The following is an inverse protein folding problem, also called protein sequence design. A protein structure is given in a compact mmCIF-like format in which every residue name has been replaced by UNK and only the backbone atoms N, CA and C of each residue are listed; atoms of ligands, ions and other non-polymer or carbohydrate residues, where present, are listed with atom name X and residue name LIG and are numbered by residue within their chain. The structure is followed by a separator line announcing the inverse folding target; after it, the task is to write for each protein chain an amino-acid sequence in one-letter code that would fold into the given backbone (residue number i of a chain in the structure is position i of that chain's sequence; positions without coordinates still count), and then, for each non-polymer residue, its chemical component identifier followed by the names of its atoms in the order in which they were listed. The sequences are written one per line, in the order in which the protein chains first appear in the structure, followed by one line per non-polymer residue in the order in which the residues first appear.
data_IF_279777366997
#
_entry.id   IF_279777366997
#
_cell.length_a   1.000
_cell.length_b   1.000
_cell.length_c   1.000
_cell.angle_alpha   90.00
_cell.angle_beta   90.00
_cell.angle_gamma   90.00
#
_symmetry.space_group_name_H-M   'P 1'
#
loop_
_entity.id
_entity.type
_entity.pdbx_description
1 polymer ?
#
# COMPACT_ATOMS: atom_id res chain seq x y z
N UNK A 1 -33.59 -56.87 -36.97
CA UNK A 1 -34.12 -57.00 -35.64
C UNK A 1 -33.23 -58.00 -34.75
N UNK A 2 -32.97 -57.53 -33.75
CA UNK A 2 -32.55 -57.75 -32.57
C UNK A 2 -32.11 -57.27 -31.99
N UNK A 3 -32.51 -56.74 -30.37
CA UNK A 3 -31.63 -54.96 -30.25
C UNK A 3 -30.46 -55.53 -29.07
N UNK A 4 -29.39 -55.56 -29.47
CA UNK A 4 -28.30 -55.49 -27.99
C UNK A 4 -28.16 -54.76 -27.13
N UNK A 5 -28.92 -55.41 -25.91
CA UNK A 5 -28.96 -54.42 -24.69
C UNK A 5 -27.68 -54.91 -23.72
N UNK A 6 -26.91 -54.24 -23.45
CA UNK A 6 -25.53 -54.49 -22.70
C UNK A 6 -26.41 -53.98 -20.99
N UNK A 7 -25.93 -54.90 -20.31
CA UNK A 7 -26.75 -54.26 -18.97
C UNK A 7 -25.36 -53.76 -18.17
N UNK A 8 -26.08 -52.88 -17.33
CA UNK A 8 -25.48 -51.91 -16.61
C UNK A 8 -24.41 -52.64 -15.68
N UNK A 9 -22.80 -52.05 -14.83
CA UNK A 9 -22.60 -53.22 -13.82
C UNK A 9 -22.83 -52.58 -12.44
N UNK A 10 -23.03 -53.50 -11.75
CA UNK A 10 -23.60 -53.02 -10.05
C UNK A 10 -22.39 -51.96 -9.78
N UNK A 11 -22.90 -50.94 -8.70
CA UNK A 11 -21.71 -50.19 -8.50
C UNK A 11 -21.63 -50.39 -6.94
N UNK A 12 -20.58 -51.45 -6.07
CA UNK A 12 -20.83 -51.92 -5.04
C UNK A 12 -19.76 -50.83 -4.15
N UNK A 13 -20.73 -49.96 -3.18
CA UNK A 13 -20.05 -49.11 -2.66
C UNK A 13 -19.31 -50.10 -1.50
N UNK A 14 -18.18 -49.74 -0.98
CA UNK A 14 -17.28 -50.04 -0.08
C UNK A 14 -17.78 -49.07 1.41
N UNK A 15 -18.32 -50.15 1.97
CA UNK A 15 -19.10 -49.49 3.53
C UNK A 15 -17.62 -49.68 4.23
N UNK A 16 -17.41 -48.06 4.36
CA UNK A 16 -16.28 -48.18 5.73
C UNK A 16 -17.12 -47.32 6.74
N UNK A 17 -17.30 -47.58 7.43
CA UNK A 17 -18.27 -47.22 8.50
C UNK A 17 -17.37 -48.26 10.22
N UNK A 18 -16.30 -48.24 9.95
CA UNK A 18 -15.74 -48.18 11.46
C UNK A 18 -14.20 -47.52 11.51
N UNK A 19 -14.10 -46.17 11.80
CA UNK A 19 -13.43 -44.99 12.36
C UNK A 19 -13.45 -44.36 13.79
N UNK A 20 -13.43 -44.63 14.58
CA UNK A 20 -14.13 -43.86 15.62
C UNK A 20 -13.29 -42.23 15.40
N UNK A 21 -13.99 -41.20 15.39
CA UNK A 21 -13.37 -39.29 15.36
C UNK A 21 -12.21 -39.80 16.88
N UNK A 22 -11.05 -39.49 16.30
CA UNK A 22 -9.94 -39.64 17.31
C UNK A 22 -10.20 -38.01 17.66
N UNK A 23 -10.53 -38.22 18.70
CA UNK A 23 -10.80 -36.74 19.94
C UNK A 23 -10.38 -35.49 19.82
N UNK A 24 -10.43 -34.29 19.05
CA UNK A 24 -9.67 -33.32 18.64
C UNK A 24 -8.63 -32.99 19.90
N UNK A 25 -7.33 -33.03 19.54
CA UNK A 25 -6.04 -32.62 20.24
C UNK A 25 -6.39 -31.55 21.54
N UNK A 26 -6.05 -32.19 22.49
CA UNK A 26 -6.18 -30.55 23.43
C UNK A 26 -5.72 -29.32 23.13
N UNK A 27 -6.03 -28.29 23.16
CA UNK A 27 -5.72 -26.91 22.48
C UNK A 27 -4.08 -26.99 23.43
N UNK A 28 -2.98 -26.77 22.02
CA UNK A 28 -2.19 -26.36 23.32
C UNK A 28 -1.81 -25.11 23.94
N UNK A 29 -1.11 -25.44 25.45
CA UNK A 29 -0.98 -24.38 26.53
C UNK A 29 -1.51 -22.83 26.13
N UNK A 30 -2.21 -21.98 26.21
CA UNK A 30 -2.17 -20.86 25.42
C UNK A 30 -1.43 -20.24 25.82
N UNK A 31 -0.60 -19.98 24.30
CA UNK A 31 0.47 -19.23 24.13
C UNK A 31 -0.04 -17.69 24.77
N UNK A 32 0.86 -16.67 25.54
CA UNK A 32 0.84 -15.92 25.82
C UNK A 32 0.64 -14.59 24.49
N UNK A 33 -0.53 -14.54 23.65
CA UNK A 33 -0.39 -13.76 22.45
C UNK A 33 -0.85 -12.30 23.37
N UNK A 34 -0.46 -11.11 22.12
CA UNK A 34 -0.21 -9.87 22.32
C UNK A 34 -1.87 -9.28 22.22
N UNK A 35 -2.16 -8.98 23.14
CA UNK A 35 -3.89 -8.52 23.45
C UNK A 35 -4.43 -7.70 22.12
N UNK A 36 -3.66 -6.97 21.40
CA UNK A 36 -4.23 -6.50 20.20
C UNK A 36 -4.20 -7.63 19.31
N UNK A 37 -4.19 -8.93 19.16
CA UNK A 37 -4.29 -9.82 18.21
C UNK A 37 -5.59 -10.26 18.29
N UNK A 38 -6.11 -9.86 16.83
CA UNK A 38 -7.32 -10.89 16.29
C UNK A 38 -7.25 -12.51 16.16
N UNK A 39 -8.39 -13.31 16.27
CA UNK A 39 -8.53 -14.92 16.20
C UNK A 39 -8.03 -14.83 14.90
N UNK A 40 -7.80 -14.34 13.77
CA UNK A 40 -6.89 -14.82 12.42
C UNK A 40 -5.76 -14.82 13.12
N UNK A 41 -5.21 -13.59 13.31
CA UNK A 41 -3.39 -13.17 13.60
C UNK A 41 -3.17 -14.36 14.38
N UNK A 42 -3.96 -14.62 15.26
CA UNK A 42 -3.37 -16.02 16.34
C UNK A 42 -2.89 -17.61 15.52
N UNK A 43 -4.51 -18.06 14.71
CA UNK A 43 -4.27 -19.09 14.18
C UNK A 43 -2.99 -18.97 12.72
N UNK A 44 -2.76 -17.78 12.49
CA UNK A 44 -2.02 -17.64 11.56
C UNK A 44 -0.40 -17.88 12.54
N UNK A 45 -0.51 -17.44 13.37
CA UNK A 45 1.12 -17.36 14.12
C UNK A 45 1.32 -18.71 14.69
N UNK A 46 -0.19 -19.57 14.90
CA UNK A 46 0.06 -20.99 15.60
C UNK A 46 0.71 -22.04 14.27
N UNK A 47 -0.08 -21.77 13.03
CA UNK A 47 0.33 -22.09 11.90
C UNK A 47 1.97 -22.04 11.57
N UNK A 48 2.34 -21.16 11.82
CA UNK A 48 3.51 -20.09 11.09
C UNK A 48 4.77 -20.63 12.04
N UNK A 49 4.68 -20.58 13.47
CA UNK A 49 5.36 -21.74 14.40
C UNK A 49 5.53 -22.91 14.46
N UNK A 50 4.39 -24.15 14.11
CA UNK A 50 3.71 -25.22 14.12
C UNK A 50 4.72 -25.60 12.76
N UNK A 51 4.73 -24.54 11.80
CA UNK A 51 5.82 -25.44 10.76
C UNK A 51 7.30 -24.75 10.36
N UNK A 52 7.24 -23.84 11.93
CA UNK A 52 9.00 -23.26 11.29
C UNK A 52 9.46 -22.34 10.59
N UNK A 53 7.94 -21.58 9.79
CA UNK A 53 7.91 -20.68 8.73
C UNK A 53 7.46 -21.45 7.51
N UNK A 54 7.10 -20.53 6.59
CA UNK A 54 6.99 -20.91 4.74
C UNK A 54 6.57 -20.14 4.35
N UNK A 55 5.98 -20.45 2.81
CA UNK A 55 5.45 -19.89 2.13
C UNK A 55 3.51 -19.56 2.86
N UNK A 56 3.04 -18.12 2.12
CA UNK A 56 1.75 -17.83 2.44
C UNK A 56 1.12 -19.07 2.38
N UNK A 57 0.94 -19.91 0.96
CA UNK A 57 0.26 -21.27 0.90
C UNK A 57 -0.05 -22.07 1.60
N UNK A 58 1.05 -22.74 2.42
CA UNK A 58 1.56 -23.43 3.29
C UNK A 58 0.92 -22.82 4.71
N UNK A 59 1.27 -21.83 5.02
CA UNK A 59 0.73 -21.00 6.16
C UNK A 59 -0.71 -21.19 6.15
N UNK A 60 -1.26 -20.61 5.09
CA UNK A 60 -2.94 -20.51 5.20
C UNK A 60 -3.43 -21.68 5.22
N UNK A 61 -2.90 -23.18 4.53
CA UNK A 61 -3.73 -24.65 4.62
C UNK A 61 -3.62 -25.19 6.00
N UNK A 62 -2.32 -24.35 6.99
CA UNK A 62 -2.29 -25.18 8.14
C UNK A 62 -3.31 -23.91 9.06
N UNK A 63 -3.15 -22.91 8.44
CA UNK A 63 -4.19 -22.19 9.77
C UNK A 63 -5.83 -22.54 9.55
N UNK A 64 -6.32 -23.02 8.27
CA UNK A 64 -7.58 -22.49 7.56
C UNK A 64 -8.11 -21.33 7.04
N UNK A 65 -7.18 -21.00 7.05
CA UNK A 65 -7.56 -19.33 6.88
C UNK A 65 -7.40 -18.87 5.44
N UNK A 66 -8.14 -17.94 4.25
CA UNK A 66 -8.02 -17.33 3.11
C UNK A 66 -6.66 -16.65 3.42
N UNK A 67 -6.02 -17.12 2.02
CA UNK A 67 -4.30 -16.29 1.92
C UNK A 67 -4.52 -15.27 1.86
N UNK A 68 -5.45 -13.97 1.47
CA UNK A 68 -5.01 -12.81 1.64
C UNK A 68 -5.15 -12.65 3.45
N UNK A 69 -6.13 -13.12 4.16
CA UNK A 69 -6.27 -12.90 5.62
C UNK A 69 -5.18 -12.84 6.09
N UNK A 70 -4.57 -14.09 5.51
CA UNK A 70 -2.85 -14.59 5.86
C UNK A 70 -2.08 -13.90 5.84
N UNK A 71 -1.71 -13.15 4.23
CA UNK A 71 -1.08 -12.20 4.25
C UNK A 71 -1.33 -10.94 4.71
N UNK A 72 -2.56 -10.03 5.16
CA UNK A 72 -3.02 -8.83 6.16
C UNK A 72 -2.47 -9.27 7.41
N UNK A 73 -2.65 -10.58 7.92
CA UNK A 73 -2.37 -10.92 9.28
C UNK A 73 -0.88 -10.61 9.33
N UNK A 74 -0.04 -11.13 8.20
CA UNK A 74 1.58 -11.24 8.10
C UNK A 74 2.04 -10.08 7.83
N UNK A 75 1.98 -9.29 7.23
CA UNK A 75 2.20 -7.85 7.25
C UNK A 75 1.96 -7.36 8.53
N UNK A 76 1.16 -7.03 9.50
CA UNK A 76 1.20 -6.29 10.34
C UNK A 76 2.21 -7.36 11.45
N UNK A 77 2.12 -8.69 11.31
CA UNK A 77 3.20 -8.95 12.77
C UNK A 77 4.54 -8.58 11.94
N UNK A 78 4.96 -8.44 10.79
CA UNK A 78 6.41 -7.91 10.45
C UNK A 78 6.21 -6.35 10.44
N UNK A 79 5.15 -5.55 10.75
CA UNK A 79 5.44 -4.00 11.09
C UNK A 79 5.17 -4.15 12.80
N UNK A 80 4.91 -5.19 13.32
CA UNK A 80 5.03 -5.24 14.95
C UNK A 80 6.53 -6.29 14.94
N UNK A 81 7.21 -6.39 14.14
CA UNK A 81 8.41 -6.96 14.98
C UNK A 81 8.44 -8.26 14.75
N UNK A 82 7.37 -9.11 14.90
CA UNK A 82 7.13 -10.26 15.90
C UNK A 82 7.28 -11.97 14.00
N UNK A 83 7.61 -11.16 12.96
CA UNK A 83 7.86 -12.21 11.74
C UNK A 83 8.64 -11.51 10.49
N UNK A 84 9.79 -12.38 10.47
CA UNK A 84 10.97 -12.18 9.31
C UNK A 84 10.11 -12.75 8.01
N UNK A 85 10.61 -11.74 6.87
CA UNK A 85 10.48 -11.83 5.46
C UNK A 85 11.64 -12.11 4.82
N UNK A 86 12.29 -13.52 4.23
CA UNK A 86 13.11 -13.90 3.43
C UNK A 86 12.52 -14.45 2.14
N UNK A 87 12.38 -13.43 0.91
CA UNK A 87 12.17 -13.62 -0.29
C UNK A 87 10.26 -14.17 -0.10
N UNK A 88 9.94 -15.34 -0.11
CA UNK A 88 8.69 -15.73 -0.04
C UNK A 88 8.35 -16.52 1.06
N UNK A 89 9.29 -16.10 1.96
CA UNK A 89 9.30 -17.55 3.12
C UNK A 89 9.22 -16.07 4.31
N UNK A 90 8.02 -16.30 5.23
CA UNK A 90 7.92 -15.72 6.08
C UNK A 90 8.11 -16.57 7.88
N UNK A 91 9.11 -16.09 9.08
CA UNK A 91 9.91 -16.82 9.77
C UNK A 91 9.13 -15.86 10.87
N UNK A 92 8.82 -16.90 12.15
CA UNK A 92 8.92 -16.25 13.03
C UNK A 92 10.46 -15.53 13.78
N UNK A 93 9.81 -14.50 14.99
CA UNK A 93 11.15 -14.01 15.70
C UNK A 93 11.14 -14.09 16.40
N UNK A 94 12.09 -14.25 17.97
CA UNK A 94 12.85 -14.97 17.50
C UNK A 94 13.05 -15.95 16.88
N UNK A 95 13.64 -16.72 15.85
CA UNK A 95 13.50 -17.93 15.04
C UNK A 95 13.72 -18.78 16.42
N UNK A 96 12.02 -19.53 16.17
CA UNK A 96 12.24 -20.14 17.15
C UNK A 96 13.25 -21.77 16.92
N UNK A 97 14.08 -22.19 17.73
CA UNK A 97 14.85 -22.96 17.96
C UNK A 97 14.10 -24.41 16.89
N UNK A 98 14.40 -24.82 15.29
CA UNK A 98 13.54 -25.43 15.28
C UNK A 98 13.82 -26.56 15.20
N UNK A 99 12.72 -27.86 15.52
CA UNK A 99 12.18 -29.11 16.49
C UNK A 99 12.88 -29.84 15.75
N UNK A 100 13.90 -29.66 14.52
CA UNK A 100 14.87 -30.57 14.25
C UNK A 100 15.76 -30.83 15.34
N UNK A 101 16.05 -31.48 16.06
CA UNK A 101 17.36 -32.10 16.99
C UNK A 101 17.88 -32.62 15.94
N UNK A 102 19.08 -32.03 14.85
CA UNK A 102 20.62 -32.30 15.29
C UNK A 102 21.03 -30.92 15.31
N UNK A 103 21.63 -30.92 16.85
CA UNK A 103 22.73 -30.53 17.58
C UNK A 103 23.28 -29.30 16.47
N UNK A 104 23.29 -27.70 17.73
CA UNK A 104 24.35 -27.17 16.83
C UNK A 104 24.49 -26.08 18.33
N UNK A 105 24.85 -25.53 19.11
CA UNK A 105 25.39 -24.75 20.15
C UNK A 105 27.08 -24.62 19.66
N UNK A 106 27.54 -23.49 19.99
CA UNK A 106 27.80 -22.36 19.07
C UNK A 106 29.22 -22.04 19.35
N UNK A 107 29.77 -20.91 18.13
CA UNK A 107 30.67 -20.28 18.57
C UNK A 107 32.07 -20.42 17.64
N UNK A 108 32.18 -18.94 17.14
CA UNK A 108 33.64 -18.67 16.53
C UNK A 108 34.16 -19.24 15.21
N UNK A 109 35.08 -18.36 14.79
CA UNK A 109 35.03 -17.96 13.28
C UNK A 109 36.42 -18.60 12.17
N UNK A 110 36.09 -18.68 11.36
CA UNK A 110 37.04 -18.52 9.90
C UNK A 110 38.44 -19.12 9.67
N UNK A 111 39.20 -19.59 8.64
CA UNK A 111 39.01 -18.98 7.39
C UNK A 111 39.21 -20.59 6.73
N UNK A 112 39.47 -20.60 5.41
CA UNK A 112 40.16 -21.20 4.12
C UNK A 112 39.73 -22.58 3.75
N UNK A 113 39.35 -22.84 2.62
CA UNK A 113 39.29 -24.29 1.89
C UNK A 113 40.30 -24.60 1.66
N UNK A 114 40.36 -25.69 1.30
CA UNK A 114 40.75 -26.98 -0.14
C UNK A 114 39.96 -27.63 -0.83
N UNK A 115 39.79 -27.76 -1.88
CA UNK A 115 39.68 -28.41 -2.83
C UNK A 115 39.35 -29.88 -2.74
N UNK A 116 38.43 -30.30 -3.29
CA UNK A 116 38.71 -31.64 -4.21
C UNK A 116 36.96 -32.52 -4.19
N UNK A 117 36.53 -33.16 -5.03
CA UNK A 117 36.78 -33.41 -6.41
C UNK A 117 35.34 -34.06 -7.23
N UNK A 118 35.57 -34.00 -8.15
CA UNK A 118 34.60 -35.06 -9.50
C UNK A 118 33.22 -34.57 -9.79
N UNK A 119 32.75 -34.58 -10.49
CA UNK A 119 33.45 -35.29 -12.35
C UNK A 119 32.56 -35.09 -13.45
N UNK A 120 33.00 -35.13 -14.32
CA UNK A 120 32.40 -35.35 -16.23
C UNK A 120 31.70 -34.45 -16.55
N UNK A 121 31.82 -34.17 -18.38
CA UNK A 121 33.01 -34.95 -19.03
C UNK A 121 32.79 -34.54 -20.40
N UNK A 122 33.24 -34.51 -21.15
CA UNK A 122 33.69 -34.31 -22.66
C UNK A 122 34.63 -33.22 -23.57
N UNK A 123 34.89 -32.81 -24.11
CA UNK A 123 35.28 -32.24 -25.32
C UNK A 123 36.62 -31.97 -26.28
N UNK A 124 37.18 -33.10 -26.79
CA UNK A 124 37.87 -32.94 -27.25
C UNK A 124 39.16 -32.02 -27.96
N UNK A 125 40.43 -32.83 -27.93
CA UNK A 125 42.04 -32.85 -28.82
C UNK A 125 42.58 -32.01 -29.38
N UNK A 126 43.33 -31.41 -29.47
CA UNK A 126 44.35 -31.01 -29.80
C UNK A 126 45.61 -31.32 -29.66
N UNK A 127 46.55 -32.17 -30.36
CA UNK A 127 47.91 -32.99 -30.08
C UNK A 127 48.93 -31.54 -30.94
N UNK A 128 50.02 -31.39 -29.86
CA UNK A 128 51.27 -31.18 -30.29
C UNK A 128 52.36 -31.32 -29.45
N UNK A 129 53.51 -31.21 -30.01
CA UNK A 129 54.57 -32.58 -29.32
C UNK A 129 55.34 -31.61 -28.04
N UNK A 130 55.47 -32.81 -27.27
CA UNK A 130 56.70 -31.99 -25.93
C UNK A 130 57.78 -32.52 -27.02
N UNK A 131 58.87 -31.54 -26.78
CA UNK A 131 60.31 -31.39 -27.34
C UNK A 131 61.18 -31.40 -25.79
N UNK A 132 61.72 -32.32 -25.03
CA UNK A 132 61.83 -32.85 -23.83
C UNK A 132 63.18 -32.15 -24.57
N UNK A 133 63.76 -31.05 -23.81
CA UNK A 133 65.45 -30.51 -23.22
C UNK A 133 64.98 -29.18 -23.38
N UNK A 134 65.50 -28.43 -22.34
CA UNK A 134 66.73 -27.54 -22.06
C UNK A 134 66.65 -27.43 -20.73
N UNK A 135 67.88 -27.03 -20.43
CA UNK A 135 68.91 -27.12 -19.13
C UNK A 135 68.36 -25.81 -18.13
N UNK A 136 68.01 -26.11 -17.32
CA UNK A 136 67.45 -24.42 -16.46
C UNK A 136 68.84 -23.92 -16.37
N UNK A 137 69.01 -22.70 -16.71
CA UNK A 137 70.40 -21.55 -16.68
C UNK A 137 70.25 -21.18 -15.30
N UNK A 138 71.31 -20.95 -14.65
CA UNK A 138 71.36 -20.17 -13.44
C UNK A 138 70.48 -18.86 -13.56
N UNK A 139 70.21 -18.24 -12.07
CA UNK A 139 69.71 -17.27 -11.90
C UNK A 139 70.28 -15.77 -12.54
N UNK A 140 70.21 -15.69 -13.94
CA UNK A 140 70.42 -14.47 -14.12
C UNK A 140 70.30 -13.06 -13.33
N UNK A 141 71.70 -12.21 -12.83
CA UNK A 141 71.38 -11.21 -12.09
C UNK A 141 70.09 -10.54 -12.57
N UNK A 142 69.54 -10.35 -11.38
CA UNK A 142 68.07 -9.41 -12.21
C UNK A 142 68.74 -8.48 -13.02
N UNK A 143 68.28 -8.03 -14.56
CA UNK A 143 68.80 -6.86 -15.14
C UNK A 143 68.13 -5.16 -14.77
N UNK A 144 69.01 -4.72 -14.82
CA UNK A 144 68.78 -3.70 -14.20
C UNK A 144 67.32 -2.84 -14.49
N UNK A 145 66.59 -2.87 -13.40
CA UNK A 145 65.24 -2.20 -13.53
C UNK A 145 65.10 -0.44 -14.53
N UNK A 146 64.91 -0.64 -15.58
CA UNK A 146 64.89 0.38 -16.34
C UNK A 146 63.96 2.08 -15.28
N UNK A 147 65.44 3.28 -15.34
CA UNK A 147 65.22 4.22 -14.51
C UNK A 147 63.45 4.67 -14.96
N UNK A 148 62.59 4.78 -14.02
CA UNK A 148 61.56 5.74 -13.56
C UNK A 148 62.07 7.57 -14.40
N UNK A 149 61.69 7.38 -15.97
CA UNK A 149 61.46 9.21 -16.42
C UNK A 149 60.70 9.38 -15.79
N UNK A 150 60.77 10.76 -15.85
CA UNK A 150 59.89 11.75 -15.68
C UNK A 150 58.48 11.72 -16.89
N UNK A 151 59.13 11.37 -17.88
CA UNK A 151 58.08 11.56 -18.82
C UNK A 151 57.31 9.66 -18.79
N UNK A 152 57.75 8.96 -18.62
CA UNK A 152 56.85 7.70 -17.78
C UNK A 152 56.07 8.06 -17.44
N UNK A 153 56.46 8.73 -16.12
CA UNK A 153 55.08 9.39 -15.41
C UNK A 153 54.06 9.98 -15.58
N UNK A 154 54.58 11.32 -16.58
CA UNK A 154 53.55 11.76 -17.24
C UNK A 154 52.75 11.10 -18.31
N UNK A 155 53.32 10.23 -19.12
CA UNK A 155 51.93 9.32 -19.81
C UNK A 155 51.40 8.00 -18.65
N UNK A 156 52.24 7.65 -17.18
CA UNK A 156 51.12 6.52 -16.87
C UNK A 156 49.77 7.63 -16.10
N UNK A 157 50.52 9.16 -15.85
CA UNK A 157 48.78 9.55 -15.23
C UNK A 157 47.86 10.37 -16.31
N UNK A 158 48.69 10.89 -17.56
CA UNK A 158 47.79 10.35 -18.36
C UNK A 158 46.65 9.14 -19.01
N UNK A 159 47.41 8.34 -19.20
CA UNK A 159 46.62 6.85 -19.21
C UNK A 159 45.62 6.66 -17.98
N UNK A 160 46.09 6.87 -17.32
CA UNK A 160 44.77 6.68 -15.38
C UNK A 160 44.13 7.19 -15.77
N UNK A 161 44.47 8.95 -15.97
CA UNK A 161 43.52 9.79 -16.87
C UNK A 161 42.11 9.30 -17.55
N UNK A 162 42.59 8.72 -18.81
CA UNK A 162 42.11 8.10 -20.29
C UNK A 162 40.79 7.06 -19.38
N UNK A 163 41.62 6.33 -18.35
CA UNK A 163 40.98 5.11 -17.40
C UNK A 163 39.92 5.21 -16.91
N UNK A 164 40.53 6.78 -16.14
CA UNK A 164 39.41 7.40 -15.22
C UNK A 164 37.70 7.90 -16.16
N UNK A 165 38.30 8.64 -16.84
CA UNK A 165 37.31 8.98 -17.64
C UNK A 165 36.49 7.65 -18.47
N UNK A 166 37.03 6.87 -19.14
CA UNK A 166 36.20 5.60 -19.59
C UNK A 166 35.53 4.95 -17.92
N UNK A 167 35.85 4.77 -17.45
CA UNK A 167 34.86 4.36 -15.97
C UNK A 167 33.77 5.42 -15.44
N UNK A 168 34.05 6.11 -15.60
CA UNK A 168 32.94 7.58 -15.32
C UNK A 168 32.11 7.45 -16.36
N UNK A 169 32.34 7.50 -17.84
CA UNK A 169 31.44 7.58 -18.86
C UNK A 169 30.65 5.61 -18.85
N UNK A 170 31.15 4.77 -18.41
CA UNK A 170 30.35 3.24 -18.29
C UNK A 170 29.85 3.14 -17.19
N UNK A 171 30.21 4.25 -16.41
CA UNK A 171 29.21 4.39 -14.75
C UNK A 171 28.27 5.45 -15.22
N UNK A 172 27.98 6.15 -15.39
CA UNK A 172 26.61 7.40 -16.17
C UNK A 172 25.61 5.82 -17.30
N UNK A 173 26.20 5.25 -17.86
CA UNK A 173 25.67 4.31 -19.10
C UNK A 173 24.91 2.87 -18.41
N UNK A 174 25.51 2.89 -17.55
CA UNK A 174 24.73 1.64 -16.09
C UNK A 174 23.49 2.65 -15.75
N UNK A 175 23.86 4.11 -14.85
CA UNK A 175 23.12 4.41 -14.08
C UNK A 175 21.76 5.09 -15.03
N UNK A 176 22.46 5.41 -16.26
CA UNK A 176 20.93 5.29 -17.49
C UNK A 176 20.03 4.31 -17.49
N UNK A 177 20.69 3.29 -17.78
CA UNK A 177 19.99 2.03 -18.24
C UNK A 177 19.40 1.56 -16.72
N UNK A 178 19.22 1.79 -15.61
CA UNK A 178 18.97 1.21 -14.13
C UNK A 178 17.91 2.20 -14.87
N UNK A 179 17.35 3.85 -14.92
CA UNK A 179 16.83 4.12 -14.81
C UNK A 179 15.48 4.01 -15.41
N UNK A 180 16.12 3.56 -16.65
CA UNK A 180 15.16 3.19 -17.93
C UNK A 180 14.20 1.48 -17.75
N UNK A 181 14.87 1.20 -16.41
CA UNK A 181 14.25 -0.52 -16.31
C UNK A 181 13.32 0.21 -15.24
N UNK A 182 13.86 1.23 -14.65
CA UNK A 182 12.62 1.72 -13.54
C UNK A 182 11.66 2.22 -14.06
N UNK A 183 11.75 2.93 -14.81
CA UNK A 183 10.49 3.33 -15.88
C UNK A 183 9.70 2.51 -16.30
N UNK A 184 10.49 1.48 -16.94
CA UNK A 184 9.65 0.47 -17.19
C UNK A 184 8.85 -0.58 -16.61
N UNK A 185 9.89 -0.51 -15.49
CA UNK A 185 8.95 -0.77 -14.29
C UNK A 185 7.54 -0.38 -13.61
N UNK A 186 8.08 0.91 -13.61
CA UNK A 186 6.71 1.94 -13.13
C UNK A 186 5.63 2.12 -13.94
N UNK A 187 5.70 1.84 -14.79
CA UNK A 187 4.89 2.16 -16.21
C UNK A 187 3.98 0.75 -16.12
N UNK A 188 4.80 -0.36 -16.62
CA UNK A 188 3.92 -2.11 -16.40
C UNK A 188 3.08 -1.84 -14.59
N UNK A 189 3.36 -1.44 -13.44
CA UNK A 189 2.74 -1.25 -12.61
C UNK A 189 1.36 -0.10 -12.63
N UNK A 190 1.81 0.88 -13.47
CA UNK A 190 0.68 1.51 -13.46
C UNK A 190 -0.03 0.95 -14.63
N UNK A 191 0.19 0.62 -15.93
CA UNK A 191 -0.97 -0.03 -16.62
C UNK A 191 -1.94 -1.45 -15.82
N UNK A 192 -1.08 -2.25 -14.92
CA UNK A 192 -1.69 -3.19 -14.20
C UNK A 192 -2.89 -2.33 -13.13
N UNK A 193 -2.72 -1.52 -12.62
CA UNK A 193 -3.27 -0.18 -11.95
C UNK A 193 -4.35 -0.09 -12.56
N UNK A 194 -4.21 0.48 -13.77
CA UNK A 194 -5.27 0.90 -14.62
C UNK A 194 -6.08 -0.44 -15.28
N UNK A 195 -5.90 -1.53 -15.38
CA UNK A 195 -6.33 -2.74 -15.68
C UNK A 195 -7.06 -3.30 -14.15
N UNK A 196 -7.03 -2.79 -13.58
CA UNK A 196 -7.52 -3.37 -12.03
C UNK A 196 -8.84 -2.40 -11.98
N UNK A 197 -8.73 -1.44 -12.05
CA UNK A 197 -9.35 -0.03 -11.80
C UNK A 197 -10.36 -0.21 -12.79
N UNK A 198 -10.47 -0.49 -13.91
CA UNK A 198 -10.95 -0.89 -15.35
C UNK A 198 -12.25 -2.09 -14.49
N UNK A 199 -11.39 -3.56 -14.37
CA UNK A 199 -12.16 -4.64 -13.68
C UNK A 199 -13.00 -4.21 -12.51
N UNK A 200 -12.53 -3.47 -11.55
CA UNK A 200 -13.66 -3.11 -10.83
C UNK A 200 -14.81 -1.88 -10.64
N UNK A 201 -14.69 -1.17 -12.11
CA UNK A 201 -15.54 -0.37 -12.49
C UNK A 201 -16.55 -0.96 -13.18
N UNK A 202 -15.80 -2.55 -13.86
CA UNK A 202 -17.16 -3.37 -14.18
C UNK A 202 -18.12 -4.68 -13.16
N UNK A 203 -17.35 -4.67 -12.20
CA UNK A 203 -17.82 -5.20 -11.13
C UNK A 203 -18.83 -3.88 -10.07
N UNK A 204 -18.61 -2.84 -10.35
CA UNK A 204 -19.11 -2.05 -9.59
C UNK A 204 -20.49 -1.95 -10.44
N UNK A 205 -20.50 -1.59 -12.11
CA UNK A 205 -21.06 -1.71 -12.47
C UNK A 205 -22.91 -2.68 -12.31
N UNK A 206 -21.83 -4.20 -12.45
CA UNK A 206 -22.76 -4.95 -12.71
C UNK A 206 -23.74 -5.04 -11.01
N UNK A 207 -23.00 -4.36 -9.91
CA UNK A 207 -23.39 -4.75 -8.70
C UNK A 207 -24.64 -3.50 -8.67
N UNK A 208 -24.64 -2.36 -9.37
CA UNK A 208 -25.51 -1.42 -9.83
C UNK A 208 -26.71 -1.93 -10.48
N UNK A 209 -26.30 -2.55 -11.77
CA UNK A 209 -27.64 -3.14 -11.98
C UNK A 209 -28.36 -4.31 -10.85
N UNK A 210 -27.68 -4.68 -11.12
CA UNK A 210 -28.28 -6.02 -10.11
C UNK A 210 -29.06 -5.44 -9.06
N UNK A 211 -28.92 -4.57 -8.10
CA UNK A 211 -29.27 -3.64 -6.96
C UNK A 211 -30.62 -2.97 -7.80
N UNK A 212 -30.37 -2.00 -8.71
CA UNK A 212 -31.64 -1.45 -9.42
C UNK A 212 -32.61 -2.24 -9.63
N UNK A 213 -32.01 -3.35 -10.35
CA UNK A 213 -33.59 -4.13 -10.78
C UNK A 213 -33.79 -4.95 -9.62
N UNK A 214 -33.55 -4.93 -8.48
CA UNK A 214 -33.71 -4.96 -7.51
C UNK A 214 -34.79 -4.53 -6.50
N UNK A 215 -34.25 -3.32 -6.70
CA UNK A 215 -35.53 -2.29 -6.20
C UNK A 215 -36.47 -1.71 -7.28
N UNK A 216 -36.20 -1.86 -8.30
CA UNK A 216 -37.19 -1.59 -9.60
C UNK A 216 -38.62 -3.28 -9.20
N UNK A 217 -38.06 -4.04 -9.04
CA UNK A 217 -38.67 -5.47 -8.79
C UNK A 217 -39.56 -5.40 -7.53
N UNK A 218 -39.04 -4.73 -6.60
CA UNK A 218 -40.26 -4.15 -5.08
C UNK A 218 -41.37 -3.13 -5.73
N UNK A 219 -40.76 -2.49 -6.47
CA UNK A 219 -41.75 -1.48 -7.04
C UNK A 219 -42.42 -2.08 -7.85
N UNK A 220 -42.28 -2.79 -8.20
CA UNK A 220 -43.36 -3.70 -9.67
C UNK A 220 -44.18 -4.41 -8.58
N UNK A 221 -44.00 -5.17 -7.86
CA UNK A 221 -44.90 -6.31 -6.57
C UNK A 221 -45.90 -5.37 -5.57
N UNK A 222 -45.32 -3.66 -5.93
CA UNK A 222 -46.63 -2.83 -4.73
C UNK A 222 -46.09 -2.64 -3.59
N UNK A 223 -44.89 -2.87 -3.22
CA UNK A 223 -43.81 -2.77 -1.98
C UNK A 223 -44.64 -1.76 -1.32
N UNK A 224 -44.58 -1.50 0.07
CA UNK A 224 -44.88 -0.37 0.89
C UNK A 224 -43.31 0.46 0.69
N UNK A 225 -43.38 1.69 1.39
CA UNK A 225 -42.41 2.67 1.23
C UNK A 225 -41.29 2.57 1.98
N UNK A 226 -41.15 1.62 3.14
CA UNK A 226 -40.12 0.90 3.70
C UNK A 226 -39.48 0.20 2.86
N UNK A 227 -39.73 -1.09 2.55
CA UNK A 227 -39.50 -2.12 1.35
C UNK A 227 -39.08 -1.05 0.69
N UNK A 228 -39.87 -0.36 0.03
CA UNK A 228 -38.78 0.43 -1.43
C UNK A 228 -37.45 1.28 -0.72
N UNK A 229 -37.75 2.10 0.11
CA UNK A 229 -36.40 2.69 0.72
C UNK A 229 -35.21 1.18 0.90
N UNK A 230 -35.43 0.51 1.57
CA UNK A 230 -34.83 -0.68 2.33
C UNK A 230 -34.01 -1.16 0.89
N UNK A 231 -34.84 -1.56 -0.60
CA UNK A 231 -34.11 -1.87 -1.76
C UNK A 231 -33.39 -0.81 -2.46
N UNK A 232 -33.51 0.56 -2.19
CA UNK A 232 -32.34 1.63 -2.57
C UNK A 232 -31.48 1.61 -2.39
N UNK A 233 -31.23 1.09 -0.90
CA UNK A 233 -29.85 0.95 -0.12
C UNK A 233 -28.93 0.29 -0.85
N UNK A 234 -28.64 -0.32 -1.42
CA UNK A 234 -27.84 -1.17 -1.77
C UNK A 234 -27.55 0.09 -3.36
N UNK A 235 -28.37 0.50 -4.01
CA UNK A 235 -28.24 1.11 -4.89
C UNK A 235 -27.11 2.13 -4.42
N UNK A 236 -27.29 3.43 -3.59
CA UNK A 236 -26.47 4.25 -2.94
C UNK A 236 -25.12 3.35 -2.86
N UNK A 237 -24.80 2.09 -2.17
CA UNK A 237 -23.67 1.66 -1.91
C UNK A 237 -22.56 1.28 -3.20
N UNK A 238 -23.43 0.74 -4.09
CA UNK A 238 -23.25 0.12 -5.45
C UNK A 238 -22.59 1.27 -6.50
N UNK A 239 -23.26 2.53 -6.20
CA UNK A 239 -23.12 3.72 -7.28
C UNK A 239 -21.62 4.34 -6.50
N UNK A 240 -21.54 4.27 -5.08
CA UNK A 240 -20.81 5.11 -4.16
C UNK A 240 -19.64 4.33 -4.71
N UNK A 241 -19.36 2.96 -4.55
CA UNK A 241 -18.57 2.08 -4.85
C UNK A 241 -17.88 2.55 -6.21
N UNK A 242 -18.49 2.56 -7.44
CA UNK A 242 -18.44 2.58 -9.04
C UNK A 242 -17.56 4.22 -8.83
N UNK A 243 -18.23 4.49 -7.93
CA UNK A 243 -17.49 6.20 -8.35
C UNK A 243 -16.06 6.17 -7.42
N UNK A 244 -15.76 5.12 -6.36
CA UNK A 244 -14.50 5.10 -5.90
C UNK A 244 -13.50 4.43 -7.16
N UNK A 245 -14.18 3.27 -7.55
CA UNK A 245 -13.16 2.75 -8.56
C UNK A 245 -13.17 3.25 -10.00
N UNK A 246 -13.98 4.42 -10.19
CA UNK A 246 -13.47 5.31 -11.61
C UNK A 246 -12.55 6.33 -11.25
N UNK A 247 -12.48 6.45 -9.78
CA UNK A 247 -12.21 7.85 -9.34
C UNK A 247 -12.69 9.04 -9.15
N UNK A 248 -13.87 8.97 -9.45
CA UNK A 248 -15.05 10.06 -9.25
C UNK A 248 -15.22 10.25 -8.41
N UNK A 249 -15.07 9.60 -6.65
CA UNK A 249 -15.52 9.79 -5.93
C UNK A 249 -15.14 11.19 -5.35
N UNK A 250 -15.77 12.16 -5.43
CA UNK A 250 -15.60 13.31 -4.40
C UNK A 250 -15.48 13.16 -3.52
N UNK A 251 -14.33 13.42 -2.12
CA UNK A 251 -14.59 13.02 -1.13
C UNK A 251 -16.06 13.84 -0.14
N UNK A 252 -16.93 13.58 -0.34
CA UNK A 252 -18.43 13.53 0.49
C UNK A 252 -17.80 13.57 1.88
N UNK A 253 -17.33 14.29 2.49
CA UNK A 253 -17.78 14.35 3.56
C UNK A 253 -19.05 13.92 4.02
N UNK A 254 -19.03 12.73 4.67
CA UNK A 254 -20.20 11.58 5.38
C UNK A 254 -20.43 12.30 6.53
N UNK A 255 -21.72 13.16 6.36
CA UNK A 255 -22.02 14.40 7.78
C UNK A 255 -23.19 13.26 8.05
N UNK A 256 -22.57 12.13 8.84
CA UNK A 256 -22.98 11.08 9.62
C UNK A 256 -24.04 11.80 10.66
N UNK A 257 -25.12 12.48 10.10
CA UNK A 257 -25.90 12.26 11.54
C UNK A 257 -26.17 10.85 12.01
N UNK A 258 -25.98 10.91 13.14
CA UNK A 258 -26.64 9.49 13.75
C UNK A 258 -25.94 8.26 14.20
N UNK A 259 -24.90 8.17 15.71
CA UNK A 259 -25.07 6.48 16.54
C UNK A 259 -24.22 5.48 15.48
N UNK A 260 -23.16 5.40 16.18
CA UNK A 260 -22.54 3.96 16.19
C UNK A 260 -21.19 4.98 16.98
N UNK A 261 -20.91 4.66 18.40
CA UNK A 261 -19.66 4.34 19.21
C UNK A 261 -19.18 3.11 18.88
N UNK A 262 -17.52 3.39 18.04
CA UNK A 262 -16.78 2.35 18.39
C UNK A 262 -15.83 2.84 19.26
N UNK A 263 -15.54 1.94 20.82
CA UNK A 263 -14.88 3.00 21.82
C UNK A 263 -13.32 2.44 21.07
N UNK A 264 -12.58 2.76 21.24
CA UNK A 264 -10.95 2.73 20.99
C UNK A 264 -10.27 3.55 21.36
N UNK A 265 -9.80 3.59 22.59
CA UNK A 265 -8.05 4.55 23.06
C UNK A 265 -7.62 5.36 22.31
N UNK A 266 -7.22 5.98 23.35
CA UNK A 266 -6.51 7.28 23.11
C UNK A 266 -5.35 7.70 21.92
N UNK A 267 -5.74 8.77 21.15
CA UNK A 267 -4.66 9.00 20.40
C UNK A 267 -4.16 10.35 21.49
N UNK A 268 -3.12 10.23 21.79
CA UNK A 268 -2.33 11.68 22.38
C UNK A 268 -2.33 12.33 21.28
N UNK A 269 -3.29 13.30 21.28
CA UNK A 269 -3.20 15.02 20.57
C UNK A 269 -2.74 15.65 21.61
N UNK A 270 -1.54 16.58 21.55
CA UNK A 270 -0.88 17.38 22.36
C UNK A 270 -2.01 18.59 21.66
N UNK A 271 -2.33 19.20 23.18
CA UNK A 271 -2.44 20.90 23.12
C UNK A 271 -3.76 21.00 21.86
N UNK A 272 -4.22 20.40 20.84
CA UNK A 272 -5.13 21.35 20.02
C UNK A 272 -5.93 21.91 20.96
N UNK A 273 -6.34 23.10 21.14
CA UNK A 273 -7.68 23.77 22.07
C UNK A 273 -8.47 23.18 20.99
N UNK A 274 -9.93 22.86 20.78
CA UNK A 274 -10.91 22.83 20.66
C UNK A 274 -11.34 23.83 19.44
N UNK A 275 -11.35 22.95 18.24
CA UNK A 275 -11.92 24.24 16.86
C UNK A 275 -13.18 24.99 17.74
N UNK A 276 -12.35 26.03 18.19
CA UNK A 276 -13.51 27.39 18.50
C UNK A 276 -14.41 27.63 16.77
N UNK A 277 -15.58 27.69 17.06
CA UNK A 277 -16.19 28.55 15.79
C UNK A 277 -15.65 29.64 15.47
N UNK A 278 -15.42 29.82 14.36
CA UNK A 278 -14.69 31.13 13.92
C UNK A 278 -15.54 32.21 13.58
N UNK A 279 -16.58 31.81 13.30
CA UNK A 279 -17.82 32.89 12.44
C UNK A 279 -18.19 33.90 13.63
N UNK A 280 -18.75 33.34 15.19
CA UNK A 280 -18.89 34.45 16.24
C UNK A 280 -17.72 35.21 16.04
N UNK A 281 -15.90 35.06 15.91
CA UNK A 281 -15.32 35.34 16.38
C UNK A 281 -14.82 36.79 15.26
N UNK A 282 -15.10 36.15 14.04
CA UNK A 282 -15.49 37.22 12.73
C UNK A 282 -16.46 38.27 13.15
N UNK A 283 -17.76 37.93 13.18
CA UNK A 283 -18.69 38.49 13.70
C UNK A 283 -18.82 39.59 14.78
N UNK A 284 -18.16 39.22 15.63
CA UNK A 284 -17.93 40.22 16.19
C UNK A 284 -16.61 41.35 16.17
N UNK A 285 -15.29 40.88 15.57
CA UNK A 285 -14.78 42.18 14.90
C UNK A 285 -15.27 43.14 14.47
N UNK A 286 -16.39 42.11 13.17
CA UNK A 286 -16.96 43.19 12.15
C UNK A 286 -18.16 44.23 12.83
N UNK A 287 -18.67 43.71 13.49
CA UNK A 287 -19.70 44.44 14.89
C UNK A 287 -18.87 45.55 15.79
N UNK A 288 -17.22 45.24 15.87
CA UNK A 288 -16.84 46.28 16.26
C UNK A 288 -16.21 47.44 15.56
N UNK A 289 -16.22 46.98 13.89
CA UNK A 289 -15.92 48.03 13.35
C UNK A 289 -16.85 48.13 11.81
N UNK A 290 -17.95 48.57 12.15
CA UNK A 290 -19.04 48.56 11.09
C UNK A 290 -18.79 49.20 10.14
N UNK A 291 -18.08 50.42 10.21
CA UNK A 291 -18.01 51.33 8.81
C UNK A 291 -16.29 51.32 8.10
N UNK A 292 -16.03 50.02 8.80
CA UNK A 292 -14.85 49.79 8.23
C UNK A 292 -14.35 48.43 7.32
N UNK A 293 -13.83 48.72 6.06
CA UNK A 293 -13.65 47.85 5.00
C UNK A 293 -12.56 46.88 5.54
N UNK A 294 -12.52 45.25 5.74
CA UNK A 294 -11.75 44.72 5.86
C UNK A 294 -11.40 43.68 4.76
N UNK A 295 -9.95 43.65 4.69
CA UNK A 295 -9.53 42.19 3.36
C UNK A 295 -9.46 41.07 4.84
N UNK A 296 -9.54 39.72 4.26
CA UNK A 296 -9.49 38.55 4.77
C UNK A 296 -8.25 38.29 5.63
N UNK A 297 -6.92 39.19 4.89
CA UNK A 297 -5.82 38.85 5.48
C UNK A 297 -5.58 39.58 6.62
N UNK A 298 -6.68 40.83 6.69
CA UNK A 298 -6.62 42.51 7.93
C UNK A 298 -7.12 41.24 9.17
N UNK A 299 -8.73 40.80 9.01
CA UNK A 299 -9.29 40.07 9.52
C UNK A 299 -8.18 38.93 10.27
N UNK A 300 -7.84 37.93 9.54
CA UNK A 300 -6.63 36.82 10.06
C UNK A 300 -5.54 37.05 10.55
N UNK A 301 -4.95 38.16 10.35
CA UNK A 301 -3.87 38.59 11.32
C UNK A 301 -4.71 39.44 12.99
N UNK A 302 -5.83 39.75 13.16
CA UNK A 302 -6.19 40.38 13.98
C UNK A 302 -6.48 39.07 14.92
N UNK A 303 -7.35 37.69 14.27
CA UNK A 303 -8.02 36.93 15.21
C UNK A 303 -6.89 36.06 15.38
N UNK A 304 -5.47 35.61 14.40
CA UNK A 304 -4.30 34.96 14.40
C UNK A 304 -4.84 33.56 13.87
N UNK A 305 -5.66 33.46 12.87
CA UNK A 305 -6.45 32.27 11.75
C UNK A 305 -5.96 31.75 10.63
N UNK A 306 -6.01 31.18 10.22
CA UNK A 306 -5.32 31.02 8.51
C UNK A 306 -6.70 31.78 7.87
N UNK A 307 -6.19 33.28 6.87
CA UNK A 307 -6.66 33.86 5.98
C UNK A 307 -7.90 32.89 5.07
N UNK A 308 -7.33 32.05 4.64
CA UNK A 308 -8.10 30.62 3.68
C UNK A 308 -9.48 30.66 4.64
N UNK A 309 -9.22 30.41 5.74
CA UNK A 309 -10.41 30.14 6.85
C UNK A 309 -11.55 31.44 6.91
N UNK A 310 -10.79 32.27 6.95
CA UNK A 310 -11.71 33.82 7.02
C UNK A 310 -11.74 34.32 5.93
N UNK A 311 -11.79 33.86 4.81
CA UNK A 311 -12.01 34.41 3.65
C UNK A 311 -13.64 33.51 3.31
N UNK A 312 -13.36 32.23 3.69
CA UNK A 312 -14.43 31.34 3.56
C UNK A 312 -16.04 31.47 4.41
N UNK A 313 -15.12 32.52 5.82
CA UNK A 313 -15.80 32.76 6.83
C UNK A 313 -16.91 33.71 6.12
N UNK A 314 -16.34 34.56 5.51
CA UNK A 314 -16.78 35.96 5.05
C UNK A 314 -17.57 35.37 3.88
N UNK A 315 -17.45 34.94 2.92
CA UNK A 315 -17.72 34.44 1.87
C UNK A 315 -19.32 33.80 2.37
N UNK A 316 -19.13 33.09 3.23
CA UNK A 316 -20.06 32.63 3.54
C UNK A 316 -21.38 33.22 4.34
N UNK A 317 -20.59 34.50 5.35
CA UNK A 317 -21.95 35.69 5.88
C UNK A 317 -22.01 36.36 4.70
N UNK A 318 -21.40 36.77 3.81
CA UNK A 318 -22.14 37.50 2.65
C UNK A 318 -23.33 37.16 2.08
N UNK A 319 -23.33 36.03 1.52
CA UNK A 319 -24.46 34.92 1.47
C UNK A 319 -25.76 34.63 2.38
N UNK A 320 -24.95 34.59 3.58
CA UNK A 320 -26.13 35.07 5.09
C UNK A 320 -26.53 36.63 5.16
N UNK A 321 -26.21 37.47 4.09
CA UNK A 321 -26.93 39.12 4.73
C UNK A 321 -25.83 39.58 6.07
N UNK A 322 -24.63 38.95 6.66
CA UNK A 322 -24.39 38.90 7.52
C UNK A 322 -22.89 40.44 7.23
N UNK A 323 -22.79 40.40 6.16
CA UNK A 323 -21.88 40.59 5.58
C UNK A 323 -22.10 41.26 4.33
N UNK A 324 -21.43 42.36 3.59
CA UNK A 324 -21.20 43.28 2.37
C UNK A 324 -19.83 42.77 1.75
N UNK A 325 -19.93 42.36 0.68
CA UNK A 325 -18.65 42.58 -0.47
C UNK A 325 -18.76 44.04 -1.01
N UNK A 326 -17.83 45.07 -0.35
CA UNK A 326 -17.81 46.33 -1.19
C UNK A 326 -16.47 46.42 -2.35
N UNK A 327 -15.60 45.44 -2.69
CA UNK A 327 -15.15 45.80 -3.61
C UNK A 327 -14.28 44.27 -4.03
N UNK A 328 -14.10 43.89 -5.01
CA UNK A 328 -14.09 42.60 -5.62
C UNK A 328 -12.62 42.50 -5.55
N UNK A 329 -12.05 43.27 -6.29
CA UNK A 329 -10.52 43.29 -5.87
C UNK A 329 -9.46 44.44 -5.66
N UNK A 330 -8.87 44.13 -4.54
CA UNK A 330 -8.93 43.26 -3.65
C UNK A 330 -10.31 43.12 -3.11
N UNK A 331 -10.34 41.92 -2.96
CA UNK A 331 -11.81 41.25 -2.05
C UNK A 331 -12.02 42.03 -0.95
N UNK A 332 -12.92 43.12 -0.57
CA UNK A 332 -13.47 43.92 0.96
C UNK A 332 -14.92 43.62 1.62
N UNK A 333 -14.98 43.22 2.39
CA UNK A 333 -15.90 43.10 3.43
C UNK A 333 -16.02 43.93 4.43
N UNK A 334 -17.44 44.42 4.39
CA UNK A 334 -18.12 45.20 5.59
C UNK A 334 -18.97 44.77 6.40
N UNK A 335 -19.26 45.06 7.65
CA UNK A 335 -20.48 44.21 8.12
C UNK A 335 -21.67 44.91 7.66
N UNK A 336 -22.98 44.04 7.27
CA UNK A 336 -24.09 44.48 7.07
C UNK A 336 -24.79 45.72 7.96
N UNK A 337 -24.69 46.94 7.53
CA UNK A 337 -25.78 47.72 7.83
C UNK A 337 -27.20 47.80 7.84
N UNK A 338 -28.34 48.26 8.32
CA UNK A 338 -29.73 48.29 8.29
C UNK A 338 -29.86 48.47 6.63
N UNK A 339 -29.10 49.77 6.56
CA UNK A 339 -29.00 50.17 4.93
C UNK A 339 -29.06 48.91 3.70
N UNK A 340 -27.77 48.20 4.20
CA UNK A 340 -27.36 47.19 2.99
C UNK A 340 -28.94 46.27 2.79
N UNK A 341 -29.14 45.77 4.06
CA UNK A 341 -30.49 44.63 3.94
C UNK A 341 -31.68 45.61 3.19
N UNK A 342 -31.90 46.11 3.10
CA UNK A 342 -33.09 46.96 2.41
C UNK A 342 -32.74 47.11 0.90
N UNK A 343 -31.53 47.34 0.60
CA UNK A 343 -30.61 46.85 -1.15
C UNK A 343 -31.01 45.93 -1.55
N UNK A 344 -30.33 44.59 -0.36
CA UNK A 344 -30.99 42.91 -1.17
C UNK A 344 -32.06 42.47 -0.84
N UNK A 345 -33.04 43.07 -0.20
CA UNK A 345 -34.72 43.15 -1.08
C UNK A 345 -35.21 43.60 -2.18
N UNK A 346 -34.52 44.72 -2.72
CA UNK A 346 -35.19 45.15 -3.75
C UNK A 346 -34.71 44.54 -4.95
N UNK A 347 -33.59 43.95 -5.15
CA UNK A 347 -33.15 43.50 -6.38
C UNK A 347 -33.63 42.16 -7.17
N UNK A 348 -34.50 41.55 -6.88
CA UNK A 348 -35.29 40.66 -7.08
C UNK A 348 -36.67 40.79 -8.55
N UNK A 349 -36.31 42.16 -8.55
CA UNK A 349 -37.70 42.59 -9.67
C UNK A 349 -37.52 43.39 -11.25
N UNK A 350 -36.53 43.01 -11.73
CA UNK A 350 -36.65 43.89 -13.24
C UNK A 350 -35.82 43.01 -14.36
N UNK A 351 -36.11 42.43 -15.23
CA UNK A 351 -35.39 41.51 -16.66
C UNK A 351 -36.30 41.85 -17.29
N UNK A 352 -36.74 42.16 -18.43
CA UNK A 352 -37.84 42.26 -19.56
C UNK A 352 -37.31 41.34 -20.28
#
# INVERSE_FOLDING_TARGET
MSANTIPAPANTTPDVSDAAPTAPAAPPAAADYPAAWDEDMRRVWDALTATGGGTVAVIAKTAGTPQKAVRDALKTMVDLGQVVRDGDVWRPTPATPGHDGRDAAPDAPAPNAPATDGAATDGAATDAPVTDGDTAPAPDTPAPVPALTPEKIADAMRIMGEESGRRAAAKADLEERERREEDRRAAAVAELARAHAIESAREGLADLIASATAAYAAVADGADADAIITALVPVFDAVNALAVATGNARPRRARTTGGMIPTGGPVATGDRKPPTPLRPAVAAHMNAHPYTDFTPGEIARVLDRSSGAVANALATMATQGDAVLTCERPMRYRAATPADADNAATGTDTAA
#
